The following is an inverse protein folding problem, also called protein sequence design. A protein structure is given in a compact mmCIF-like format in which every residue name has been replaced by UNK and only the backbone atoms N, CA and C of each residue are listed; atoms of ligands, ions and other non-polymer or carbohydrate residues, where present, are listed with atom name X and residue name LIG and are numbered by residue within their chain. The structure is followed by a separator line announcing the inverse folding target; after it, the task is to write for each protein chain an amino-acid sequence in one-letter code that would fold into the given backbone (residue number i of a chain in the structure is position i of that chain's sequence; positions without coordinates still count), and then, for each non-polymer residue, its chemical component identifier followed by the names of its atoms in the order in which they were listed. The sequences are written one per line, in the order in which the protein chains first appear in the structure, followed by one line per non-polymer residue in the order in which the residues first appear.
data_IF_683085050992
#
_entry.id   IF_683085050992
#
_cell.length_a   1.000
_cell.length_b   1.000
_cell.length_c   1.000
_cell.angle_alpha   90.00
_cell.angle_beta   90.00
_cell.angle_gamma   90.00
#
_symmetry.space_group_name_H-M   'P 1'
#
loop_
_entity.id
_entity.type
_entity.pdbx_description
1 polymer ?
#
# COMPACT_ATOMS: atom_id res chain seq x y z
N UNK A 1 -50.67 -31.36 15.96
CA UNK A 1 -50.14 -30.98 15.01
C UNK A 1 -50.09 -29.89 14.90
N UNK A 2 -48.81 -29.25 13.87
CA UNK A 2 -47.97 -30.56 13.85
C UNK A 2 -46.60 -28.74 13.77
N UNK A 3 -45.28 -29.88 13.83
CA UNK A 3 -43.58 -28.48 13.63
C UNK A 3 -43.98 -27.75 12.44
N UNK A 4 -43.12 -26.98 12.56
CA UNK A 4 -42.45 -26.01 11.58
C UNK A 4 -40.81 -26.15 12.18
N UNK A 5 -39.83 -26.57 12.04
CA UNK A 5 -38.41 -26.12 12.44
C UNK A 5 -37.73 -25.14 11.40
N UNK A 6 -36.89 -24.36 12.29
CA UNK A 6 -35.57 -23.87 11.65
C UNK A 6 -35.16 -23.61 10.36
N UNK A 7 -34.96 -22.25 10.04
CA UNK A 7 -34.03 -21.70 8.83
C UNK A 7 -33.39 -20.61 9.55
N UNK A 8 -32.10 -20.92 9.95
CA UNK A 8 -31.69 -19.73 10.65
C UNK A 8 -30.26 -19.97 9.49
N UNK A 9 -30.35 -18.78 8.42
CA UNK A 9 -29.11 -18.60 7.23
C UNK A 9 -28.21 -17.84 8.01
N UNK A 10 -27.39 -18.66 8.57
CA UNK A 10 -25.91 -17.96 9.04
C UNK A 10 -25.40 -17.48 7.68
N UNK A 11 -25.58 -16.50 7.78
CA UNK A 11 -24.42 -15.78 6.50
C UNK A 11 -22.97 -16.49 6.84
N UNK A 12 -22.27 -16.63 5.60
CA UNK A 12 -20.84 -17.17 6.44
C UNK A 12 -20.17 -15.95 5.97
N UNK A 13 -19.42 -14.75 6.80
CA UNK A 13 -18.60 -14.06 6.74
C UNK A 13 -17.73 -14.44 5.89
N UNK A 14 -18.11 -14.60 4.63
CA UNK A 14 -16.66 -14.78 3.77
C UNK A 14 -15.06 -14.40 3.68
N UNK A 15 -14.30 -15.12 4.37
CA UNK A 15 -13.58 -14.96 5.05
C UNK A 15 -11.76 -14.63 3.80
N UNK A 16 -12.33 -13.82 2.55
CA UNK A 16 -11.57 -13.01 1.69
C UNK A 16 -12.35 -11.96 1.12
N UNK A 17 -12.01 -10.94 1.08
CA UNK A 17 -11.99 -9.81 0.40
C UNK A 17 -12.14 -9.56 -1.54
N UNK A 18 -13.12 -9.98 -1.77
CA UNK A 18 -13.38 -10.13 -3.25
C UNK A 18 -12.73 -8.81 -3.83
N UNK A 19 -11.90 -8.52 -4.79
CA UNK A 19 -11.73 -7.07 -5.72
C UNK A 19 -12.65 -7.31 -6.86
N UNK A 20 -13.33 -6.06 -6.60
CA UNK A 20 -14.54 -6.09 -8.03
C UNK A 20 -13.41 -5.19 -8.69
N UNK A 21 -13.97 -5.21 -10.10
CA UNK A 21 -13.22 -4.74 -10.88
C UNK A 21 -13.52 -3.27 -10.98
N UNK A 22 -12.91 -2.14 -10.85
CA UNK A 22 -12.55 -1.08 -10.31
C UNK A 22 -13.03 -0.39 -11.69
N UNK A 23 -14.07 -0.46 -12.32
CA UNK A 23 -14.97 0.34 -13.73
C UNK A 23 -15.26 2.11 -12.88
N UNK A 24 -14.73 3.12 -13.28
CA UNK A 24 -14.93 4.44 -13.12
C UNK A 24 -16.13 4.82 -12.47
N UNK A 25 -16.90 3.90 -12.11
CA UNK A 25 -18.41 4.57 -11.57
C UNK A 25 -18.90 3.90 -10.34
N UNK A 26 -19.30 4.83 -9.51
CA UNK A 26 -19.90 4.79 -8.04
C UNK A 26 -19.87 3.60 -7.03
N UNK A 27 -19.45 3.43 -5.98
CA UNK A 27 -19.67 2.58 -4.90
C UNK A 27 -20.88 2.60 -4.77
N UNK A 28 -21.58 1.68 -5.02
CA UNK A 28 -22.90 1.34 -4.26
C UNK A 28 -22.90 1.02 -3.02
N UNK A 29 -23.23 1.46 -1.62
CA UNK A 29 -23.51 1.14 -0.22
C UNK A 29 -24.90 -0.04 -0.32
N UNK A 30 -24.12 -1.16 -0.65
CA UNK A 30 -25.10 -1.91 0.52
C UNK A 30 -24.08 -3.32 0.98
N UNK A 31 -23.78 -3.16 2.23
CA UNK A 31 -22.80 -4.35 2.78
C UNK A 31 -23.20 -4.58 4.37
N UNK A 32 -24.14 -5.10 4.47
CA UNK A 32 -24.22 -5.70 6.07
C UNK A 32 -23.15 -6.28 6.53
N UNK A 33 -22.51 -5.68 7.19
CA UNK A 33 -21.11 -6.28 8.22
C UNK A 33 -20.52 -5.74 9.30
N UNK A 34 -19.77 -6.43 10.22
CA UNK A 34 -19.33 -6.49 11.39
C UNK A 34 -18.75 -4.72 11.45
N UNK A 35 -18.68 -4.23 12.69
CA UNK A 35 -17.72 -2.81 13.01
C UNK A 35 -16.49 -2.48 12.14
N UNK A 36 -15.66 -3.95 12.58
CA UNK A 36 -14.30 -3.58 12.14
C UNK A 36 -13.97 -3.88 10.21
N UNK A 37 -14.92 -5.14 9.90
CA UNK A 37 -15.46 -4.93 8.41
C UNK A 37 -15.84 -3.08 7.81
N UNK A 38 -16.74 -2.71 8.53
CA UNK A 38 -17.11 -1.54 8.35
C UNK A 38 -15.88 -0.44 8.30
N UNK A 39 -14.82 -0.45 9.52
CA UNK A 39 -14.10 0.16 9.66
C UNK A 39 -12.63 0.23 8.89
N UNK A 40 -12.65 -1.01 8.17
CA UNK A 40 -11.43 -1.53 7.10
C UNK A 40 -11.90 -0.84 6.29
N UNK A 41 -12.67 -1.28 5.56
CA UNK A 41 -13.07 -1.02 4.46
C UNK A 41 -13.51 0.81 4.25
N UNK A 42 -13.77 1.28 5.55
CA UNK A 42 -14.38 2.86 5.51
C UNK A 42 -12.81 3.59 5.97
N UNK A 43 -12.20 2.89 6.24
CA UNK A 43 -10.57 3.36 6.40
C UNK A 43 -10.18 2.98 5.30
N UNK A 44 -9.98 2.26 4.39
CA UNK A 44 -9.22 2.04 2.93
C UNK A 44 -9.92 2.92 1.38
N UNK A 45 -11.49 3.13 2.15
CA UNK A 45 -12.05 3.44 1.36
C UNK A 45 -12.33 5.70 1.45
N UNK A 46 -11.88 5.83 2.84
CA UNK A 46 -11.35 7.09 3.75
C UNK A 46 -10.30 7.47 2.94
N UNK A 47 -8.93 6.95 2.90
CA UNK A 47 -7.59 6.93 2.66
C UNK A 47 -7.94 6.92 0.86
N UNK A 48 -8.72 6.12 0.16
CA UNK A 48 -9.34 6.56 -0.91
C UNK A 48 -9.74 7.63 -1.26
N UNK A 49 -10.66 8.19 0.06
CA UNK A 49 -11.17 9.95 -0.58
C UNK A 49 -10.12 10.82 -0.10
N UNK A 50 -9.17 10.57 0.38
CA UNK A 50 -8.32 11.66 1.30
C UNK A 50 -7.03 11.70 0.20
N UNK A 51 -7.20 11.16 -0.40
CA UNK A 51 -5.21 10.71 -1.97
C UNK A 51 -5.60 11.13 -2.94
N UNK A 52 -7.25 11.10 -3.25
CA UNK A 52 -7.55 10.98 -4.75
C UNK A 52 -7.36 10.08 -5.19
N UNK A 53 -8.73 10.07 -6.53
CA UNK A 53 -8.96 8.52 -7.50
C UNK A 53 -7.52 7.84 -7.73
N UNK A 54 -6.98 8.29 -8.04
CA UNK A 54 -5.50 7.88 -8.54
C UNK A 54 -4.68 6.73 -7.18
N UNK A 55 -4.53 7.57 -6.41
CA UNK A 55 -3.85 6.95 -5.59
C UNK A 55 -4.66 5.82 -4.64
N UNK A 56 -5.96 6.33 -4.59
CA UNK A 56 -7.00 4.80 -4.14
C UNK A 56 -6.72 3.78 -4.88
N UNK A 57 -6.12 4.21 -6.43
CA UNK A 57 -5.83 2.77 -7.41
C UNK A 57 -4.62 2.16 -7.27
N UNK A 58 -3.90 2.94 -6.54
CA UNK A 58 -2.48 1.90 -6.04
C UNK A 58 -2.68 1.45 -5.24
N UNK A 59 -3.24 1.88 -4.11
CA UNK A 59 -3.71 1.16 -2.97
C UNK A 59 -4.26 -0.05 -2.88
N UNK A 60 -5.47 0.48 -4.22
CA UNK A 60 -6.37 -1.19 -4.34
C UNK A 60 -5.36 -1.94 -5.04
N UNK A 61 -4.60 -1.51 -6.12
CA UNK A 61 -3.66 -2.80 -7.32
C UNK A 61 -2.75 -3.22 -6.10
N UNK A 62 -2.33 -2.47 -4.81
CA UNK A 62 -1.12 -3.26 -4.34
C UNK A 62 -1.73 -4.13 -3.40
N UNK A 63 -3.03 -4.29 -2.58
CA UNK A 63 -3.68 -5.29 -2.10
C UNK A 63 -4.00 -6.40 -2.94
N UNK A 64 -4.34 -6.04 -4.41
CA UNK A 64 -5.19 -7.29 -5.14
C UNK A 64 -4.15 -7.98 -5.87
N UNK A 65 -2.94 -7.04 -5.86
CA UNK A 65 -1.47 -7.99 -6.62
C UNK A 65 -0.90 -9.08 -5.59
N UNK A 66 -1.35 -8.69 -4.30
CA UNK A 66 -1.31 -10.02 -3.52
C UNK A 66 -2.20 -11.09 -3.46
N UNK A 67 -1.35 -12.24 -3.24
CA UNK A 67 -2.03 -14.32 -3.94
C UNK A 67 -1.70 -13.85 -5.48
N UNK A 68 -0.82 -13.48 -5.75
CA UNK A 68 -0.70 -13.60 -7.33
C UNK A 68 -1.63 -13.29 -8.23
N UNK A 69 -1.98 -12.23 -8.22
CA UNK A 69 -3.13 -11.36 -8.68
C UNK A 69 -4.39 -12.41 -9.13
N UNK A 70 -5.01 -13.03 -7.89
CA UNK A 70 -6.42 -13.37 -8.16
C UNK A 70 -7.08 -12.75 -7.77
N UNK A 71 -7.18 -11.74 -7.26
CA UNK A 71 -8.52 -10.71 -6.96
C UNK A 71 -8.77 -10.92 -5.20
N UNK A 72 -8.51 -12.24 -5.20
CA UNK A 72 -8.75 -12.10 -3.18
C UNK A 72 -7.90 -11.84 -2.48
N UNK A 73 -7.94 -11.39 -1.48
CA UNK A 73 -7.26 -11.10 -0.05
C UNK A 73 -7.93 -11.72 1.30
N UNK A 74 -6.97 -12.43 1.55
CA UNK A 74 -7.64 -13.18 2.99
C UNK A 74 -7.46 -11.94 3.82
N UNK A 75 -9.06 -11.90 4.32
CA UNK A 75 -9.12 -10.83 5.54
C UNK A 75 -8.16 -11.49 7.02
N UNK A 76 -7.57 -10.66 7.75
CA UNK A 76 -6.87 -10.59 8.09
C UNK A 76 -8.18 -10.83 9.65
N UNK A 77 -7.40 -11.83 10.50
CA UNK A 77 -7.81 -12.53 11.50
C UNK A 77 -8.56 -11.69 12.39
N UNK A 78 -7.48 -10.35 13.12
CA UNK A 78 -8.64 -9.42 13.55
C UNK A 78 -9.56 -8.77 13.31
N UNK A 79 -9.97 -9.03 12.08
CA UNK A 79 -11.06 -8.34 11.49
C UNK A 79 -12.29 -9.61 10.77
N UNK A 80 -11.57 -10.55 10.82
CA UNK A 80 -12.91 -12.09 11.32
C UNK A 80 -12.84 -12.43 12.67
N UNK A 81 -12.45 -11.92 13.61
CA UNK A 81 -13.05 -12.49 15.09
C UNK A 81 -13.62 -11.40 15.40
N UNK A 82 -15.29 -11.85 15.81
CA UNK A 82 -16.18 -10.90 15.94
C UNK A 82 -15.59 -11.17 17.48
N UNK A 83 -14.59 -9.87 17.74
CA UNK A 83 -14.36 -9.60 19.07
C UNK A 83 -15.72 -8.70 19.61
N UNK A 84 -16.33 -9.60 20.63
CA UNK A 84 -17.61 -9.34 21.54
C UNK A 84 -17.51 -7.62 21.97
N UNK A 85 -17.89 -7.38 21.30
CA UNK A 85 -17.73 -5.36 21.67
C UNK A 85 -18.11 -5.22 22.69
N UNK A 86 -17.21 -5.08 23.48
CA UNK A 86 -17.38 -5.00 25.32
C UNK A 86 -16.24 -3.24 24.96
N UNK A 87 -15.82 -3.32 24.16
CA UNK A 87 -14.85 -2.24 24.32
C UNK A 87 -14.65 -1.44 22.84
N UNK A 88 -15.45 -0.02 23.01
CA UNK A 88 -15.14 1.27 22.28
C UNK A 88 -13.67 0.85 22.40
N UNK A 89 -13.72 1.23 20.46
CA UNK A 89 -12.09 1.24 19.96
C UNK A 89 -11.74 3.29 20.41
N UNK A 90 -10.76 3.01 21.50
CA UNK A 90 -10.81 4.43 21.91
C UNK A 90 -9.10 4.77 21.51
N UNK A 91 -9.20 5.81 20.24
CA UNK A 91 -8.52 6.51 19.43
C UNK A 91 -7.31 6.73 20.33
N UNK A 92 -7.37 7.00 21.68
CA UNK A 92 -6.11 7.23 22.79
C UNK A 92 -5.32 5.89 23.48
N UNK A 93 -6.18 4.89 23.13
CA UNK A 93 -5.56 3.73 23.50
C UNK A 93 -4.14 3.38 22.87
N UNK A 94 -2.70 3.76 22.87
CA UNK A 94 -1.89 3.36 22.66
C UNK A 94 -1.75 1.91 22.52
N UNK A 95 -1.85 1.29 20.90
CA UNK A 95 -1.42 -0.10 21.01
C UNK A 95 -0.21 -0.62 21.03
N UNK A 96 0.07 -1.71 21.36
CA UNK A 96 1.12 -2.28 21.45
C UNK A 96 2.79 -2.37 19.82
N UNK A 97 3.53 -2.25 19.97
CA UNK A 97 3.96 -2.48 18.50
C UNK A 97 4.17 -4.36 18.57
N UNK A 98 3.35 -4.71 17.54
CA UNK A 98 3.45 -6.52 17.23
C UNK A 98 4.92 -6.42 16.34
N UNK A 99 5.10 -5.81 15.70
CA UNK A 99 6.07 -6.18 14.51
C UNK A 99 7.29 -5.10 14.00
N UNK A 100 8.33 -4.80 13.88
CA UNK A 100 9.08 -4.13 13.30
C UNK A 100 9.34 -4.21 12.20
N UNK A 101 9.22 -3.47 10.86
CA UNK A 101 9.56 -3.36 9.57
C UNK A 101 10.91 -2.56 9.91
N UNK A 102 11.87 -2.92 9.39
CA UNK A 102 12.73 -2.33 8.72
C UNK A 102 13.38 -2.48 6.73
N UNK A 103 13.54 -1.14 6.17
CA UNK A 103 13.34 -1.23 4.65
C UNK A 103 14.65 -0.44 4.36
N UNK A 104 15.83 -1.26 3.74
CA UNK A 104 17.01 -0.27 3.39
C UNK A 104 16.58 -0.44 1.38
N UNK A 105 16.86 0.83 1.10
CA UNK A 105 16.43 1.18 0.12
C UNK A 105 17.82 1.56 -0.63
N UNK A 106 18.70 0.40 -1.44
CA UNK A 106 19.96 0.79 -1.64
C UNK A 106 19.75 1.40 -3.16
N UNK A 107 18.88 1.34 -4.29
CA UNK A 107 19.49 1.93 -5.28
C UNK A 107 18.31 1.77 -5.83
N UNK A 108 17.98 2.66 -7.70
CA UNK A 108 17.21 2.43 -8.55
C UNK A 108 17.53 2.64 -9.55
N UNK A 109 17.14 1.78 -10.80
CA UNK A 109 17.34 1.65 -12.34
C UNK A 109 16.19 1.41 -13.05
N UNK A 110 16.73 1.51 -14.15
CA UNK A 110 16.09 1.34 -15.47
C UNK A 110 14.99 2.33 -16.40
N UNK A 111 14.97 4.27 -15.40
CA UNK A 111 14.34 5.04 -16.63
C UNK A 111 14.70 5.07 -17.71
N UNK A 112 16.37 5.29 -17.22
CA UNK A 112 17.14 5.70 -18.88
C UNK A 112 16.73 4.68 -20.09
N UNK A 113 15.86 3.71 -19.85
CA UNK A 113 15.50 2.86 -20.53
C UNK A 113 14.24 2.81 -20.92
N UNK A 114 13.65 3.39 -20.11
CA UNK A 114 11.78 3.48 -20.35
C UNK A 114 11.67 4.99 -20.82
N UNK A 115 12.04 5.85 -20.73
CA UNK A 115 11.71 7.42 -20.62
C UNK A 115 12.92 7.80 -21.91
N UNK A 116 12.20 9.19 -22.27
CA UNK A 116 13.27 9.92 -23.20
C UNK A 116 14.05 10.51 -22.19
N UNK A 117 15.75 11.19 -22.72
CA UNK A 117 16.35 11.71 -22.17
C UNK A 117 15.76 13.18 -21.51
N UNK A 118 15.22 14.00 -22.15
CA UNK A 118 14.14 15.01 -21.86
C UNK A 118 12.80 15.15 -21.16
N UNK A 119 12.52 13.67 -20.11
CA UNK A 119 11.26 13.41 -20.12
C UNK A 119 11.33 14.06 -18.19
N UNK A 120 12.15 14.18 -17.84
CA UNK A 120 12.36 14.43 -16.23
C UNK A 120 12.50 15.55 -16.44
N UNK A 121 13.88 16.24 -17.22
CA UNK A 121 14.51 17.45 -16.89
C UNK A 121 14.65 17.82 -18.09
N UNK A 122 14.59 18.71 -19.16
CA UNK A 122 15.05 19.19 -20.11
C UNK A 122 16.43 19.07 -20.78
N UNK A 123 17.08 19.84 -19.86
CA UNK A 123 18.83 19.87 -20.32
C UNK A 123 19.91 19.11 -19.18
N UNK A 124 19.39 18.45 -18.48
CA UNK A 124 19.99 17.85 -16.95
C UNK A 124 19.41 16.36 -16.85
N UNK A 125 20.25 15.27 -16.28
CA UNK A 125 19.50 14.37 -15.89
C UNK A 125 18.78 14.37 -15.43
N UNK A 126 18.26 13.40 -14.49
CA UNK A 126 16.66 13.65 -12.92
C UNK A 126 17.25 13.75 -11.59
N UNK A 127 17.03 14.44 -10.94
CA UNK A 127 17.53 14.57 -9.08
C UNK A 127 16.32 13.71 -8.33
N UNK A 128 16.44 12.65 -8.74
CA UNK A 128 15.37 11.77 -7.97
C UNK A 128 15.70 11.48 -6.84
N UNK A 129 14.56 11.60 -5.81
CA UNK A 129 14.23 10.94 -4.26
C UNK A 129 13.17 9.98 -4.55
N UNK A 130 13.15 9.57 -3.35
CA UNK A 130 12.33 8.43 -2.80
C UNK A 130 11.28 8.70 -1.78
N UNK A 131 10.06 8.95 -1.66
CA UNK A 131 9.10 8.56 -0.71
C UNK A 131 9.31 7.32 -0.09
N UNK A 132 9.05 6.79 1.18
CA UNK A 132 8.90 5.23 1.85
C UNK A 132 7.78 5.99 3.42
N UNK A 133 7.32 4.71 3.03
CA UNK A 133 5.87 5.07 4.16
C UNK A 133 4.85 3.54 4.14
N UNK A 134 3.89 3.87 5.38
CA UNK A 134 3.27 2.84 5.93
C UNK A 134 1.62 3.55 5.49
N UNK A 135 0.89 3.14 5.10
CA UNK A 135 -0.84 3.29 4.73
C UNK A 135 -1.15 2.04 5.52
N UNK A 136 -2.27 2.09 6.30
CA UNK A 136 -3.43 1.37 6.92
C UNK A 136 -3.88 1.39 8.32
N UNK A 137 -3.48 1.08 8.97
CA UNK A 137 -4.24 1.63 10.59
C UNK A 137 -3.39 3.21 10.81
N UNK A 138 -4.58 4.30 11.76
CA UNK A 138 -4.05 5.71 11.25
C UNK A 138 -3.10 5.63 12.38
N UNK A 139 -2.74 5.39 13.55
CA UNK A 139 -1.56 4.85 14.57
C UNK A 139 -0.33 4.84 13.50
N UNK A 140 -0.61 3.75 12.40
CA UNK A 140 0.91 3.30 12.00
C UNK A 140 1.53 4.15 10.44
N UNK A 141 0.52 4.65 10.12
CA UNK A 141 0.97 6.01 9.25
C UNK A 141 1.92 6.62 9.24
N UNK A 142 2.69 6.57 8.44
CA UNK A 142 3.89 7.46 8.31
C UNK A 142 4.39 7.39 7.18
N UNK A 143 5.84 8.79 6.91
CA UNK A 143 6.33 8.72 5.73
C UNK A 143 7.30 9.85 5.96
N UNK A 144 8.75 8.62 5.08
CA UNK A 144 9.96 9.23 5.15
C UNK A 144 10.25 9.47 3.66
N UNK A 145 11.67 10.28 3.49
CA UNK A 145 12.40 10.55 2.39
C UNK A 145 13.66 10.16 2.46
N UNK A 146 14.20 10.09 1.31
CA UNK A 146 15.45 9.92 1.05
C UNK A 146 16.08 11.24 0.54
N UNK A 147 17.09 11.24 0.57
CA UNK A 147 18.29 12.65 0.41
C UNK A 147 17.95 12.40 -1.13
N UNK A 148 17.95 13.28 -1.96
CA UNK A 148 17.85 13.88 -3.67
C UNK A 148 19.38 13.43 -4.08
N UNK A 149 18.88 12.47 -4.85
CA UNK A 149 20.19 12.56 -6.00
C UNK A 149 20.23 13.12 -7.08
N UNK A 150 20.80 14.35 -7.39
CA UNK A 150 21.33 14.87 -8.29
C UNK A 150 21.94 14.23 -9.67
N UNK A 151 21.29 14.76 -10.90
CA UNK A 151 22.00 14.92 -12.21
C UNK A 151 21.96 13.00 -12.15
N UNK A 152 21.22 12.45 -11.84
CA UNK A 152 21.80 10.65 -12.26
C UNK A 152 20.22 9.80 -12.22
N UNK A 153 20.43 9.15 -13.35
CA UNK A 153 19.53 8.00 -14.17
C UNK A 153 19.64 6.47 -13.45
N UNK A 154 20.73 6.31 -12.21
CA UNK A 154 21.01 5.76 -11.22
C UNK A 154 21.13 5.70 -10.30
N UNK A 155 19.59 6.18 -9.27
CA UNK A 155 19.73 6.90 -7.95
C UNK A 155 20.49 5.64 -7.31
N UNK A 156 21.68 6.20 -6.02
CA UNK A 156 22.26 5.34 -5.09
C UNK A 156 21.68 6.02 -3.87
N UNK A 157 20.64 5.53 -2.86
CA UNK A 157 20.60 6.46 -2.04
C UNK A 157 20.58 5.71 -0.74
N UNK A 158 20.95 4.10 -0.46
CA UNK A 158 21.38 3.48 0.27
C UNK A 158 20.79 3.85 1.67
N UNK A 159 19.79 4.36 2.02
CA UNK A 159 19.11 4.84 2.97
C UNK A 159 18.29 3.58 3.32
N UNK A 160 18.14 3.53 5.30
CA UNK A 160 17.18 2.66 5.89
C UNK A 160 16.18 3.48 6.98
N UNK A 161 14.95 2.61 6.94
CA UNK A 161 13.94 2.86 7.38
C UNK A 161 13.49 2.29 8.08
N UNK A 162 12.94 2.85 9.51
CA UNK A 162 12.11 1.51 10.54
C UNK A 162 10.62 2.00 10.61
N UNK A 163 10.10 1.39 10.87
CA UNK A 163 8.46 1.25 10.85
C UNK A 163 8.32 0.11 11.65
N UNK A 164 7.54 0.57 13.23
CA UNK A 164 7.17 0.47 14.04
C UNK A 164 5.52 -0.15 13.41
N UNK A 165 4.99 -1.17 13.72
CA UNK A 165 3.58 -1.35 13.12
C UNK A 165 2.88 -2.21 14.04
N UNK A 166 1.62 -1.42 14.53
CA UNK A 166 0.77 -2.29 15.38
C UNK A 166 -0.15 -3.06 14.85
N UNK A 167 -0.56 -3.28 14.07
CA UNK A 167 -1.72 -4.16 12.79
C UNK A 167 -0.78 -4.07 11.41
N UNK A 168 0.67 -4.76 11.38
CA UNK A 168 1.00 -5.57 10.33
C UNK A 168 -0.03 -6.31 8.99
N UNK A 169 -0.77 -7.16 9.75
CA UNK A 169 -1.63 -7.79 8.77
C UNK A 169 -2.41 -6.64 7.55
N UNK A 170 -2.87 -5.42 7.88
CA UNK A 170 -3.04 -4.48 7.26
C UNK A 170 -2.49 -3.41 6.49
N UNK A 171 -0.89 -3.33 6.90
CA UNK A 171 -0.38 -2.75 7.10
C UNK A 171 0.11 -2.17 5.70
N UNK A 172 0.31 -1.45 4.81
CA UNK A 172 1.02 -1.04 3.25
C UNK A 172 2.52 -1.01 2.74
N UNK A 173 3.60 -1.18 2.84
CA UNK A 173 4.46 -0.56 2.29
C UNK A 173 4.22 0.35 1.00
N UNK A 174 4.25 1.31 0.92
CA UNK A 174 4.58 2.42 -0.18
C UNK A 174 5.66 3.25 -0.30
N UNK A 175 6.13 3.12 -1.63
CA UNK A 175 7.54 3.07 -2.15
C UNK A 175 6.83 4.36 -3.27
N UNK A 176 7.43 5.84 -3.24
CA UNK A 176 6.87 6.76 -4.88
C UNK A 176 8.50 7.21 -5.19
N UNK A 177 8.90 7.12 -6.29
CA UNK A 177 10.46 7.69 -6.37
C UNK A 177 9.68 8.57 -7.52
N UNK A 178 9.97 10.00 -7.47
CA UNK A 178 9.88 11.85 -7.92
C UNK A 178 11.32 11.93 -7.95
N UNK A 179 10.89 13.19 -9.59
CA UNK A 179 12.29 13.63 -9.61
C UNK A 179 11.91 15.14 -8.74
N UNK A 180 12.87 15.61 -8.47
CA UNK A 180 12.93 17.15 -7.90
C UNK A 180 12.56 17.99 -8.75
N UNK A 181 11.83 19.05 -8.59
CA UNK A 181 11.41 20.36 -9.62
C UNK A 181 11.86 21.49 -9.01
N UNK A 182 12.95 22.59 -8.86
CA UNK A 182 13.17 23.29 -7.65
C UNK A 182 12.25 24.43 -8.23
N UNK A 183 11.54 24.68 -9.43
CA UNK A 183 10.71 25.54 -10.18
C UNK A 183 9.28 25.46 -10.49
N UNK A 184 8.63 24.09 -10.09
CA UNK A 184 7.54 23.95 -10.28
C UNK A 184 7.55 22.37 -9.16
N UNK A 185 6.17 21.13 -9.58
CA UNK A 185 5.99 20.84 -8.94
C UNK A 185 6.59 19.47 -9.52
N UNK A 186 7.28 18.85 -8.33
CA UNK A 186 8.00 17.39 -8.51
C UNK A 186 7.28 16.56 -9.02
N UNK A 187 8.31 15.86 -10.46
CA UNK A 187 7.39 15.16 -11.23
C UNK A 187 7.70 13.17 -10.68
N UNK A 188 6.15 12.80 -11.15
CA UNK A 188 6.40 11.42 -10.88
C UNK A 188 7.34 10.35 -11.68
N UNK A 189 8.06 9.65 -10.81
CA UNK A 189 9.33 8.69 -11.62
C UNK A 189 8.69 7.63 -10.85
N UNK A 190 7.58 7.00 -10.74
CA UNK A 190 6.89 5.69 -10.18
C UNK A 190 6.42 5.53 -9.15
N UNK A 191 6.10 4.74 -8.60
CA UNK A 191 5.44 4.08 -7.47
C UNK A 191 4.95 2.27 -7.50
N UNK A 192 5.03 1.68 -6.14
CA UNK A 192 5.05 0.42 -5.81
C UNK A 192 4.27 0.62 -4.52
N UNK A 193 3.33 -0.46 -3.91
CA UNK A 193 2.60 -0.67 -2.92
C UNK A 193 2.33 -2.20 -2.05
N UNK A 194 3.07 -2.49 -2.10
CA UNK A 194 3.22 -3.92 -1.09
C UNK A 194 3.06 -4.36 -0.17
N UNK A 195 1.63 -5.14 -0.05
CA UNK A 195 1.46 -5.27 1.38
C UNK A 195 2.57 -5.93 2.54
N UNK A 196 2.73 -5.51 3.92
CA UNK A 196 3.94 -6.29 4.80
C UNK A 196 3.93 -7.05 5.33
N UNK A 197 2.49 -8.14 5.08
CA UNK A 197 2.04 -9.43 5.00
C UNK A 197 2.98 -10.41 4.51
N UNK A 198 3.03 -9.79 2.87
CA UNK A 198 3.70 -10.74 1.49
C UNK A 198 4.99 -10.64 1.62
N UNK A 199 5.22 -9.25 2.35
CA UNK A 199 7.02 -9.09 1.72
C UNK A 199 7.75 -10.03 2.91
N UNK A 200 8.83 -10.47 1.85
CA UNK A 200 9.79 -11.35 2.42
C UNK A 200 10.95 -10.86 2.78
N UNK A 201 11.96 -11.23 4.38
CA UNK A 201 12.56 -10.28 4.24
C UNK A 201 14.07 -10.91 3.28
N UNK A 202 15.21 -10.05 3.32
CA UNK A 202 16.52 -9.94 2.36
C UNK A 202 16.05 -9.45 1.22
N UNK A 203 17.17 -9.31 0.27
CA UNK A 203 17.23 -8.51 -0.57
C UNK A 203 15.99 -8.87 -1.55
N UNK A 204 15.33 -7.98 -2.49
CA UNK A 204 14.75 -7.83 -3.58
C UNK A 204 14.56 -6.87 -4.71
N UNK A 205 14.39 -7.11 -5.97
CA UNK A 205 14.19 -6.24 -7.30
C UNK A 205 12.84 -5.99 -6.45
N UNK A 206 12.41 -4.51 -6.99
CA UNK A 206 11.09 -4.49 -6.68
C UNK A 206 10.55 -3.43 -8.21
N UNK A 207 9.88 -3.97 -8.80
CA UNK A 207 8.83 -3.36 -9.70
C UNK A 207 8.40 -1.70 -9.50
N UNK A 208 8.76 -1.05 -10.32
CA UNK A 208 7.77 0.33 -10.04
C UNK A 208 6.67 0.54 -11.20
N UNK A 209 5.34 1.24 -10.66
CA UNK A 209 4.12 1.15 -12.20
C UNK A 209 4.15 2.76 -11.81
N UNK A 210 3.53 2.79 -12.60
CA UNK A 210 2.67 4.56 -13.95
C UNK A 210 1.69 4.83 -12.77
N UNK A 211 1.46 6.50 -12.58
CA UNK A 211 0.31 7.04 -12.56
C UNK A 211 -0.94 5.61 -12.39
N UNK A 212 -1.26 5.09 -13.63
CA UNK A 212 -2.34 4.21 -14.12
C UNK A 212 -2.71 3.14 -13.51
N UNK A 213 -1.05 2.38 -12.52
CA UNK A 213 -0.82 1.53 -12.43
C UNK A 213 -0.14 0.21 -13.00
N UNK A 214 0.26 0.77 -14.45
CA UNK A 214 0.82 -0.04 -14.93
C UNK A 214 1.81 -0.05 -15.29
N UNK A 215 2.73 -1.87 -14.78
CA UNK A 215 4.22 -1.91 -14.63
C UNK A 215 5.06 -0.97 -15.60
N UNK A 216 6.19 -0.45 -15.47
CA UNK A 216 7.26 -0.05 -16.15
C UNK A 216 7.44 -1.52 -16.66
N UNK A 217 8.77 -1.13 -18.17
CA UNK A 217 9.14 -2.53 -18.49
C UNK A 217 10.68 -2.83 -17.61
N UNK A 218 11.38 -1.68 -17.47
CA UNK A 218 13.03 -1.50 -16.99
C UNK A 218 12.85 -1.17 -15.50
N UNK A 219 11.71 -0.31 -14.87
CA UNK A 219 12.16 0.66 -13.96
C UNK A 219 12.31 -0.65 -12.61
N UNK A 220 12.95 -0.47 -11.69
CA UNK A 220 12.82 -1.38 -10.64
C UNK A 220 13.79 -1.08 -9.94
N UNK A 221 13.16 -0.94 -8.09
CA UNK A 221 14.34 -1.01 -7.15
C UNK A 221 14.97 -2.28 -6.54
N UNK A 222 16.36 -1.78 -5.97
CA UNK A 222 16.78 -2.59 -5.62
C UNK A 222 16.62 -2.39 -3.60
N UNK A 223 15.92 -3.43 -3.10
CA UNK A 223 15.32 -3.16 -1.54
C UNK A 223 15.90 -3.91 -1.06
N UNK A 224 16.19 -4.13 0.73
CA UNK A 224 16.19 -5.22 1.27
C UNK A 224 14.98 -4.76 2.56
N UNK A 225 14.57 -5.99 2.85
CA UNK A 225 13.25 -6.30 4.04
C UNK A 225 13.69 -6.84 5.31
N UNK A 226 13.60 -6.46 6.80
CA UNK A 226 13.82 -7.52 7.45
C UNK A 226 12.84 -7.24 8.77
N UNK A 227 12.49 -7.83 9.52
CA UNK A 227 11.43 -7.54 10.52
C UNK A 227 11.87 -8.23 11.42
N UNK A 228 11.36 -7.74 12.52
CA UNK A 228 11.81 -8.00 13.91
C UNK A 228 10.72 -8.04 15.04
#
# INVERSE_FOLDING_TARGET
MEQTSLGSHRKISSGYIQGRHVSNHRISNHISGGCMELRWSHSICRLAREFGVGKSLWLMQGMFRANGGCGYVKKPEILMQKLHCDHEFDPTRIMPVKKTLKVKLYMGHGWSLDFSPTHFDMFSPPDFYSEVGIVGMPCDITKKKTKVIMDNWFPVWNEEFEFPLTVPEIALLQIQVKDRDPTGKDDFAGQTCLPVSELRSGFRSVPLYNEKGEQFKSVKLLMSFQFE
#
